data_IF_631825042376
#
_entry.id   IF_631825042376
#
_cell.length_a   1.000
_cell.length_b   1.000
_cell.length_c   1.000
_cell.angle_alpha   90.00
_cell.angle_beta   90.00
_cell.angle_gamma   90.00
#
_symmetry.space_group_name_H-M   'P 1'
#
loop_
_entity.id
_entity.type
_entity.pdbx_description
1 polymer ?
#
# COMPACT_ATOMS: atom_id res chain seq x y z
N UNK A 1 -9.32 43.79 14.20
CA UNK A 1 -8.41 43.00 13.85
C UNK A 1 -7.80 42.18 13.81
N UNK A 2 -8.17 40.85 13.72
CA UNK A 2 -7.21 39.52 14.50
C UNK A 2 -6.99 39.29 13.48
N UNK A 3 -5.54 39.12 13.00
CA UNK A 3 -5.17 38.07 12.32
C UNK A 3 -4.14 37.00 13.02
N UNK A 4 -4.69 35.78 12.29
CA UNK A 4 -4.02 35.15 12.69
C UNK A 4 -2.61 34.75 13.01
N UNK A 5 -2.47 34.53 13.83
CA UNK A 5 -0.62 33.75 14.49
C UNK A 5 -1.06 32.74 14.67
N UNK A 6 -0.03 31.80 14.02
CA UNK A 6 0.20 30.56 14.15
C UNK A 6 0.30 29.97 15.22
N UNK A 7 -0.62 28.58 15.35
CA UNK A 7 -0.53 27.90 17.06
C UNK A 7 0.43 27.83 17.61
N UNK A 8 1.74 27.73 17.31
CA UNK A 8 2.65 27.31 17.63
C UNK A 8 3.25 28.41 18.65
N UNK A 9 2.50 29.68 18.51
CA UNK A 9 2.95 30.96 19.13
C UNK A 9 2.06 31.20 20.20
N UNK A 10 1.28 30.78 19.97
CA UNK A 10 0.26 31.06 21.37
C UNK A 10 0.40 30.35 22.70
N UNK A 11 1.16 28.85 22.84
CA UNK A 11 1.40 28.03 23.43
C UNK A 11 2.78 28.43 24.25
N UNK A 12 4.01 29.35 23.45
CA UNK A 12 4.70 29.52 24.24
C UNK A 12 4.79 30.66 25.16
N UNK A 13 3.68 31.42 24.37
CA UNK A 13 3.45 32.51 25.39
C UNK A 13 2.15 32.37 26.67
N UNK A 14 2.00 31.58 26.90
CA UNK A 14 1.18 31.00 27.82
C UNK A 14 1.92 29.78 29.06
N UNK A 15 3.27 29.22 28.50
CA UNK A 15 4.57 28.46 29.17
C UNK A 15 5.19 29.33 29.97
N UNK A 16 5.47 30.65 29.19
CA UNK A 16 6.47 31.63 29.68
C UNK A 16 5.91 32.28 31.10
N UNK A 17 4.48 32.54 30.61
CA UNK A 17 3.56 33.32 31.93
C UNK A 17 3.74 32.44 32.83
N UNK A 18 2.97 30.80 32.75
CA UNK A 18 3.28 30.09 33.82
C UNK A 18 4.02 29.59 34.73
N UNK A 19 5.66 29.40 34.07
CA UNK A 19 6.84 29.29 34.75
C UNK A 19 7.16 30.10 35.45
N UNK A 20 6.80 31.32 35.65
CA UNK A 20 7.38 32.23 35.97
C UNK A 20 6.01 32.45 37.66
N UNK A 21 4.99 31.77 37.53
CA UNK A 21 3.59 32.29 38.26
C UNK A 21 4.59 30.64 39.48
N UNK A 22 4.78 29.70 39.11
CA UNK A 22 5.14 28.67 40.09
C UNK A 22 5.73 27.86 40.77
N UNK A 23 7.03 28.72 40.47
CA UNK A 23 8.17 28.10 40.95
C UNK A 23 9.16 29.56 41.50
N UNK A 24 8.66 29.86 42.62
CA UNK A 24 9.78 31.08 43.30
C UNK A 24 11.42 30.68 43.37
N UNK A 25 11.57 29.49 42.90
CA UNK A 25 13.16 29.09 43.78
C UNK A 25 14.11 28.76 42.24
N UNK A 26 13.72 29.54 41.13
CA UNK A 26 14.71 29.35 39.97
C UNK A 26 15.23 30.40 39.83
N UNK A 27 16.13 31.34 41.26
CA UNK A 27 16.95 32.72 41.17
C UNK A 27 18.13 32.19 40.57
N UNK A 28 18.68 31.24 39.71
CA UNK A 28 19.90 31.63 38.70
C UNK A 28 19.13 31.67 37.19
N UNK A 29 19.93 32.28 36.32
CA UNK A 29 19.45 31.91 34.99
C UNK A 29 19.55 31.23 34.42
N UNK A 30 18.21 30.13 33.99
CA UNK A 30 18.51 29.56 33.24
C UNK A 30 18.69 30.18 31.65
N UNK A 31 20.09 29.33 31.66
CA UNK A 31 20.41 29.55 29.70
C UNK A 31 18.69 29.16 29.04
N UNK A 32 18.16 29.87 28.73
CA UNK A 32 16.98 29.44 27.86
C UNK A 32 18.17 28.64 26.30
N UNK A 33 18.22 27.84 25.62
CA UNK A 33 18.81 28.07 24.58
C UNK A 33 18.12 28.88 23.74
N UNK A 34 19.56 29.59 23.37
CA UNK A 34 19.68 30.26 22.28
C UNK A 34 18.49 30.37 21.48
N UNK A 35 17.98 32.10 21.01
CA UNK A 35 17.18 31.91 20.24
C UNK A 35 17.36 30.89 18.69
N UNK A 36 18.54 31.49 18.77
CA UNK A 36 19.65 29.74 17.66
C UNK A 36 19.56 29.05 17.44
N UNK A 37 19.38 28.93 18.57
CA UNK A 37 19.35 26.67 18.84
C UNK A 37 18.00 26.30 18.58
N UNK A 38 16.78 27.49 18.80
CA UNK A 38 15.37 27.60 18.80
C UNK A 38 15.25 27.67 16.87
N UNK A 39 15.68 28.48 16.39
CA UNK A 39 15.89 28.70 15.19
C UNK A 39 16.47 27.56 14.74
N UNK A 40 17.69 26.95 14.93
CA UNK A 40 18.16 25.51 14.28
C UNK A 40 17.52 24.51 14.34
N UNK A 41 16.59 24.25 15.66
CA UNK A 41 15.98 23.11 16.09
C UNK A 41 14.72 23.32 14.79
N UNK A 42 14.39 24.38 14.67
CA UNK A 42 12.75 24.78 13.54
C UNK A 42 13.18 24.88 12.26
N UNK A 43 14.58 25.23 11.78
CA UNK A 43 15.72 25.19 10.60
C UNK A 43 15.79 23.32 10.19
N UNK A 44 15.39 22.52 11.48
CA UNK A 44 15.96 20.24 10.48
C UNK A 44 14.78 21.16 9.69
N UNK A 45 15.73 20.77 8.38
CA UNK A 45 14.97 20.16 6.90
C UNK A 45 13.92 19.20 7.44
N UNK A 46 12.91 19.51 6.88
CA UNK A 46 11.54 18.27 7.11
C UNK A 46 11.90 17.32 6.12
N UNK A 47 12.69 16.67 6.53
CA UNK A 47 12.55 15.20 5.64
C UNK A 47 11.39 14.60 5.79
N UNK A 48 10.84 14.25 4.26
CA UNK A 48 10.23 13.25 3.48
C UNK A 48 10.44 12.27 3.25
N UNK A 49 9.47 11.13 3.18
CA UNK A 49 9.78 9.69 1.99
C UNK A 49 8.84 10.08 0.88
N UNK A 50 10.07 9.48 -0.30
CA UNK A 50 9.16 9.52 -1.53
C UNK A 50 9.75 7.98 -2.55
N UNK A 51 8.72 7.88 -2.84
CA UNK A 51 8.88 6.45 -3.99
C UNK A 51 9.97 6.80 -5.11
N UNK A 52 11.23 6.81 -5.19
CA UNK A 52 12.18 7.00 -5.90
C UNK A 52 12.08 5.74 -7.30
N UNK A 53 11.42 4.85 -7.13
CA UNK A 53 11.28 3.69 -8.05
C UNK A 53 9.81 2.51 -7.63
N UNK A 54 9.33 1.90 -9.17
CA UNK A 54 8.66 1.06 -8.49
C UNK A 54 8.68 0.34 -9.91
N UNK A 55 8.30 -1.23 -9.24
CA UNK A 55 8.23 -2.19 -10.26
C UNK A 55 7.61 -3.48 -10.09
N UNK A 56 6.61 -3.81 -10.90
CA UNK A 56 5.66 -5.05 -10.66
C UNK A 56 5.99 -6.21 -11.36
N UNK A 57 5.55 -7.42 -11.40
CA UNK A 57 5.75 -8.65 -11.89
C UNK A 57 4.25 -9.38 -11.52
N UNK A 58 3.69 -10.31 -12.32
CA UNK A 58 2.59 -11.00 -12.09
C UNK A 58 3.07 -12.14 -13.31
N UNK A 59 2.70 -13.85 -13.06
CA UNK A 59 2.76 -14.89 -13.58
C UNK A 59 2.28 -14.59 -14.89
N UNK A 60 3.14 -15.57 -15.83
CA UNK A 60 2.71 -15.97 -17.29
C UNK A 60 1.56 -16.30 -17.57
N UNK A 61 1.16 -17.46 -16.75
CA UNK A 61 -0.47 -18.15 -16.88
C UNK A 61 -1.32 -17.18 -16.42
N UNK A 62 -2.20 -16.73 -17.68
CA UNK A 62 -3.44 -16.02 -17.39
C UNK A 62 -5.03 -17.02 -17.28
N UNK A 63 -5.83 -16.99 -16.27
CA UNK A 63 -6.94 -17.65 -16.52
C UNK A 63 -7.95 -16.58 -16.71
N UNK A 64 -8.36 -17.23 -18.50
CA UNK A 64 -9.71 -16.27 -18.97
C UNK A 64 -10.83 -16.50 -18.04
N UNK A 65 -12.05 -15.54 -17.88
CA UNK A 65 -13.05 -16.02 -17.91
C UNK A 65 -13.87 -17.00 -18.69
N UNK A 66 -13.73 -17.56 -19.76
CA UNK A 66 -13.75 -18.72 -20.57
C UNK A 66 -13.51 -20.06 -19.77
N UNK A 67 -12.39 -19.75 -19.78
CA UNK A 67 -11.71 -20.88 -18.94
C UNK A 67 -12.12 -21.01 -17.66
N UNK A 68 -12.53 -20.19 -16.35
CA UNK A 68 -13.65 -20.78 -15.13
C UNK A 68 -15.06 -21.15 -15.68
N UNK A 69 -15.54 -20.04 -16.80
CA UNK A 69 -16.88 -21.17 -17.31
C UNK A 69 -16.60 -22.36 -17.06
N UNK A 70 -15.87 -23.41 -17.27
CA UNK A 70 -15.41 -24.61 -17.95
C UNK A 70 -15.78 -25.48 -16.46
N UNK A 71 -15.26 -24.80 -15.12
CA UNK A 71 -14.82 -24.92 -13.87
C UNK A 71 -16.46 -24.78 -13.10
N UNK A 72 -16.90 -23.92 -13.26
CA UNK A 72 -17.95 -23.55 -12.30
C UNK A 72 -19.19 -22.87 -13.13
N UNK A 73 -20.93 -22.44 -12.44
CA UNK A 73 -21.73 -22.22 -13.56
C UNK A 73 -21.40 -20.46 -13.80
N UNK A 74 -20.54 -20.39 -14.67
CA UNK A 74 -20.16 -18.51 -14.83
C UNK A 74 -20.47 -18.22 -16.21
N UNK A 75 -20.06 -17.23 -16.51
CA UNK A 75 -19.96 -16.68 -18.16
C UNK A 75 -19.27 -15.21 -17.84
N UNK A 76 -18.84 -14.78 -18.82
CA UNK A 76 -18.15 -13.63 -19.24
C UNK A 76 -18.64 -12.32 -18.94
N UNK A 77 -20.19 -12.12 -19.72
CA UNK A 77 -20.80 -11.46 -19.77
C UNK A 77 -21.48 -10.91 -18.10
N UNK A 78 -21.25 -12.12 -17.27
CA UNK A 78 -21.65 -12.10 -15.94
C UNK A 78 -20.58 -11.99 -15.23
N UNK A 79 -19.68 -12.01 -15.15
CA UNK A 79 -18.27 -12.40 -14.77
C UNK A 79 -17.74 -10.57 -14.92
N UNK A 80 -17.84 -9.75 -16.03
CA UNK A 80 -18.02 -8.33 -16.59
C UNK A 80 -18.78 -7.65 -15.78
N UNK A 81 -19.55 -7.81 -15.82
CA UNK A 81 -21.37 -7.00 -15.48
C UNK A 81 -20.67 -6.71 -13.91
N UNK A 82 -20.50 -7.81 -13.28
CA UNK A 82 -20.61 -8.08 -11.52
C UNK A 82 -19.27 -7.01 -11.28
N UNK A 83 -17.95 -7.55 -11.72
CA UNK A 83 -16.94 -7.28 -11.17
C UNK A 83 -15.93 -6.54 -11.93
N UNK A 84 -15.99 -6.54 -13.79
CA UNK A 84 -15.16 -6.06 -14.16
C UNK A 84 -13.76 -6.46 -14.98
N UNK A 85 -13.38 -7.51 -14.46
CA UNK A 85 -12.34 -8.73 -14.67
C UNK A 85 -12.67 -9.43 -15.57
N UNK A 86 -11.67 -9.32 -16.57
CA UNK A 86 -11.85 -10.26 -18.09
C UNK A 86 -10.45 -10.68 -17.84
N UNK A 87 -9.60 -10.82 -16.80
CA UNK A 87 -8.36 -11.97 -16.89
C UNK A 87 -7.46 -11.88 -15.22
N UNK A 88 -7.48 -12.93 -14.98
CA UNK A 88 -6.34 -12.66 -13.70
C UNK A 88 -5.43 -13.83 -14.16
N UNK A 89 -4.23 -13.43 -13.70
CA UNK A 89 -2.97 -14.21 -13.37
C UNK A 89 -2.69 -14.89 -12.65
N UNK A 90 -2.10 -16.42 -12.44
CA UNK A 90 -2.06 -17.23 -11.72
C UNK A 90 -0.84 -17.97 -11.78
N UNK A 91 -0.25 -18.17 -10.38
CA UNK A 91 0.93 -18.68 -9.95
C UNK A 91 0.78 -20.69 -10.13
N UNK A 92 0.88 -21.30 -11.10
CA UNK A 92 0.37 -22.14 -11.14
C UNK A 92 1.74 -23.52 -10.77
N UNK A 93 2.99 -23.01 -10.89
CA UNK A 93 4.39 -23.79 -10.57
C UNK A 93 3.99 -24.21 -9.12
N UNK A 94 4.34 -25.23 -8.67
CA UNK A 94 4.37 -25.63 -7.49
C UNK A 94 5.57 -25.32 -6.69
N UNK A 95 5.64 -25.51 -5.80
CA UNK A 95 6.34 -24.95 -4.95
C UNK A 95 7.40 -23.89 -4.91
N UNK A 96 6.21 -22.88 -5.96
CA UNK A 96 6.81 -21.39 -5.76
C UNK A 96 5.27 -21.13 -5.33
N UNK A 97 5.71 -19.81 -4.04
CA UNK A 97 5.01 -18.62 -3.43
C UNK A 97 4.79 -17.82 -3.84
N UNK A 98 4.50 -16.74 -2.82
CA UNK A 98 4.60 -15.32 -2.80
C UNK A 98 5.98 -14.47 -2.75
N UNK A 99 6.83 -15.39 -2.05
CA UNK A 99 8.07 -14.71 -2.15
C UNK A 99 8.92 -15.32 -3.35
N UNK A 100 8.67 -15.82 -4.35
CA UNK A 100 8.70 -16.17 -5.69
C UNK A 100 8.21 -14.51 -6.28
N UNK A 101 7.40 -14.27 -6.49
CA UNK A 101 6.62 -13.45 -6.90
C UNK A 101 7.63 -11.70 -6.53
N UNK A 102 7.58 -11.55 -5.32
CA UNK A 102 8.30 -10.79 -4.27
C UNK A 102 9.56 -10.69 -4.86
N UNK A 103 10.29 -11.52 -5.29
CA UNK A 103 11.66 -11.75 -5.44
C UNK A 103 11.51 -11.11 -7.00
N UNK A 104 11.01 -11.48 -8.22
CA UNK A 104 10.95 -10.97 -9.65
C UNK A 104 10.83 -9.75 -9.66
N UNK A 105 10.09 -9.06 -9.17
CA UNK A 105 9.45 -7.86 -8.79
C UNK A 105 10.44 -7.06 -7.66
N UNK A 106 11.38 -7.46 -7.20
CA UNK A 106 12.43 -6.55 -6.59
C UNK A 106 13.42 -7.19 -7.65
N UNK A 107 13.96 -7.91 -8.26
CA UNK A 107 15.00 -7.72 -8.99
C UNK A 107 14.76 -7.54 -10.14
N UNK A 108 13.68 -7.16 -10.33
CA UNK A 108 13.27 -6.06 -11.36
C UNK A 108 13.69 -4.39 -11.54
N UNK A 109 13.28 -4.09 -9.53
CA UNK A 109 13.27 -2.71 -9.07
C UNK A 109 14.40 -2.09 -9.24
N UNK A 110 15.42 -3.21 -8.56
CA UNK A 110 17.04 -3.36 -8.25
C UNK A 110 17.63 -2.80 -9.86
N UNK A 111 17.32 -4.03 -10.93
CA UNK A 111 18.02 -3.95 -12.11
C UNK A 111 17.53 -2.35 -12.86
N UNK A 112 16.36 -2.24 -12.75
CA UNK A 112 15.77 -0.92 -13.45
C UNK A 112 15.77 0.56 -12.54
N UNK A 113 16.43 0.54 -11.34
CA UNK A 113 17.13 1.78 -10.68
C UNK A 113 18.44 2.00 -10.35
N UNK A 114 19.51 0.17 -10.65
CA UNK A 114 20.85 0.50 -10.65
C UNK A 114 20.91 0.48 -9.11
N UNK A 115 20.06 0.06 -8.24
CA UNK A 115 20.01 -0.18 -6.94
C UNK A 115 21.21 -0.98 -6.54
N UNK A 116 21.92 -0.67 -5.68
CA UNK A 116 23.01 -1.79 -4.68
C UNK A 116 22.07 -2.10 -3.79
N UNK A 117 22.03 -4.23 -3.36
CA UNK A 117 21.90 -4.39 -2.69
C UNK A 117 22.19 -3.79 -1.23
N UNK A 118 22.77 -3.49 -0.77
CA UNK A 118 23.74 -3.67 0.21
C UNK A 118 23.89 -1.55 0.68
N UNK A 119 23.29 -1.13 -0.05
CA UNK A 119 22.52 0.09 0.65
C UNK A 119 21.22 0.12 1.07
N UNK A 120 20.19 -0.89 1.15
CA UNK A 120 19.11 -0.91 1.50
C UNK A 120 19.20 -1.62 3.09
N UNK A 121 17.91 -0.45 3.87
CA UNK A 121 18.45 -0.48 5.19
C UNK A 121 17.29 -1.06 5.97
N UNK A 122 16.41 -1.44 5.53
CA UNK A 122 14.76 -2.16 5.36
C UNK A 122 14.17 -2.70 4.25
N UNK A 123 13.54 -3.63 4.52
CA UNK A 123 12.56 -4.43 4.00
C UNK A 123 11.10 -5.10 4.80
N UNK A 124 9.87 -4.17 4.21
CA UNK A 124 8.88 -4.69 4.44
C UNK A 124 8.03 -5.44 3.92
N UNK A 125 7.70 -6.42 3.85
CA UNK A 125 6.60 -7.31 2.87
C UNK A 125 5.08 -7.55 3.33
N UNK A 126 4.53 -7.35 2.40
CA UNK A 126 2.83 -6.81 2.85
C UNK A 126 2.27 -8.20 2.15
N UNK A 127 1.45 -9.26 2.77
CA UNK A 127 1.17 -10.33 2.42
C UNK A 127 0.55 -11.29 3.58
N UNK A 128 -0.88 -11.35 3.07
CA UNK A 128 -1.56 -12.28 3.47
C UNK A 128 -1.18 -14.11 3.16
N UNK A 129 -0.52 -14.13 2.43
CA UNK A 129 -0.45 -15.41 1.83
C UNK A 129 1.19 -15.55 1.75
N UNK A 130 1.99 -15.64 2.79
CA UNK A 130 3.27 -15.72 3.39
C UNK A 130 3.68 -17.61 2.97
N UNK A 131 4.51 -17.40 2.33
CA UNK A 131 5.19 -18.82 1.78
C UNK A 131 5.36 -19.58 3.43
N UNK A 132 6.11 -19.08 4.48
CA UNK A 132 5.86 -20.11 5.49
C UNK A 132 5.38 -19.47 6.91
N UNK A 133 5.13 -19.89 7.62
CA UNK A 133 4.80 -19.14 9.12
C UNK A 133 5.29 -18.51 9.81
N UNK A 134 6.67 -19.16 9.66
CA UNK A 134 8.19 -18.19 9.48
C UNK A 134 8.74 -19.83 9.21
N UNK A 135 10.45 -19.25 8.94
CA UNK A 135 10.51 -17.57 8.87
C UNK A 135 10.00 -16.98 7.82
N UNK A 136 9.78 -15.07 8.39
CA UNK A 136 8.70 -14.85 7.48
C UNK A 136 9.57 -14.74 6.33
N UNK A 137 8.57 -14.32 5.13
CA UNK A 137 8.95 -14.13 3.68
C UNK A 137 9.65 -13.45 3.36
N UNK A 138 9.83 -11.99 3.89
CA UNK A 138 10.82 -11.04 4.26
C UNK A 138 12.41 -11.21 4.33
N UNK A 139 12.33 -12.26 5.15
CA UNK A 139 13.69 -12.83 5.64
C UNK A 139 14.20 -13.77 4.75
N UNK A 140 13.30 -14.28 4.13
CA UNK A 140 13.99 -15.20 3.00
C UNK A 140 14.55 -14.59 1.85
N UNK A 141 13.71 -13.21 1.54
CA UNK A 141 14.05 -12.34 0.64
C UNK A 141 15.24 -11.87 0.84
N UNK A 142 15.59 -11.44 1.79
CA UNK A 142 16.59 -11.20 1.99
C UNK A 142 17.86 -11.41 1.74
N UNK A 143 17.99 -13.10 2.10
CA UNK A 143 19.14 -13.96 1.21
C UNK A 143 19.01 -14.10 -0.06
N UNK A 144 17.68 -14.01 -0.57
CA UNK A 144 17.97 -14.44 -2.45
C UNK A 144 17.83 -12.52 -2.75
N UNK A 145 17.93 -11.72 -2.37
CA UNK A 145 18.30 -10.60 -2.88
C UNK A 145 19.68 -9.86 -2.52
N UNK A 146 20.50 -10.75 -1.94
CA UNK A 146 21.83 -10.16 -0.89
C UNK A 146 21.30 -9.06 0.02
N UNK A 147 20.45 -8.63 0.37
CA UNK A 147 20.32 -7.66 1.50
C UNK A 147 21.18 -7.96 2.58
N UNK A 148 21.93 -7.62 2.77
CA UNK A 148 23.56 -7.93 3.93
C UNK A 148 22.99 -6.91 5.13
N UNK A 149 22.78 -5.78 4.93
CA UNK A 149 22.56 -4.61 5.82
C UNK A 149 20.86 -4.43 6.11
N UNK A 150 20.08 -4.68 5.55
CA UNK A 150 18.41 -4.60 5.57
C UNK A 150 18.15 -5.49 7.35
N UNK A 151 17.05 -4.67 7.98
CA UNK A 151 16.25 -5.79 8.73
C UNK A 151 15.09 -6.16 8.06
N UNK A 152 14.06 -6.94 8.55
CA UNK A 152 13.15 -7.09 7.54
C UNK A 152 12.16 -7.92 8.06
N UNK A 153 11.06 -7.49 7.69
CA UNK A 153 9.88 -8.54 8.51
C UNK A 153 8.25 -8.27 7.75
N UNK A 154 7.50 -9.47 7.54
CA UNK A 154 6.53 -9.46 7.27
C UNK A 154 5.09 -8.79 8.22
N UNK A 155 4.26 -8.27 7.24
CA UNK A 155 3.26 -7.68 7.72
C UNK A 155 1.87 -7.57 7.16
N UNK A 156 0.81 -8.28 7.70
CA UNK A 156 0.01 -8.46 7.45
C UNK A 156 -1.60 -7.27 7.68
N UNK A 157 -2.43 -7.03 6.80
CA UNK A 157 -3.62 -6.17 6.67
C UNK A 157 -4.37 -5.88 5.11
N UNK A 158 -4.32 -7.14 5.31
CA UNK A 158 -4.98 -7.68 3.93
C UNK A 158 -4.98 -6.56 2.28
N UNK A 159 -5.97 -6.48 2.32
CA UNK A 159 -5.85 -5.00 0.66
C UNK A 159 -5.07 -3.80 1.44
N UNK A 160 -5.13 -3.55 2.26
CA UNK A 160 -4.78 -2.21 2.97
C UNK A 160 -3.05 -2.75 3.12
N UNK A 161 -2.57 -3.60 2.86
CA UNK A 161 -1.31 -3.90 3.15
C UNK A 161 0.02 -2.75 2.94
N UNK A 162 -0.40 -2.74 1.54
CA UNK A 162 0.50 -1.75 0.92
C UNK A 162 0.44 -0.11 1.37
N UNK A 163 -0.31 0.42 1.53
CA UNK A 163 -0.83 1.42 2.47
C UNK A 163 -0.22 1.49 3.75
N UNK A 164 -0.22 0.13 4.37
CA UNK A 164 -0.18 0.17 5.94
C UNK A 164 1.65 0.69 5.69
N UNK A 165 2.44 -0.44 4.97
CA UNK A 165 3.86 -1.01 4.59
C UNK A 165 4.45 0.65 4.20
N UNK A 166 3.76 1.55 3.27
CA UNK A 166 3.92 2.77 2.90
C UNK A 166 4.38 3.74 3.77
N UNK A 167 3.46 3.70 4.98
CA UNK A 167 3.41 4.77 6.10
C UNK A 167 4.24 4.47 7.48
N UNK A 168 4.56 2.81 7.40
CA UNK A 168 5.40 2.45 8.16
C UNK A 168 6.92 2.42 7.66
N UNK A 169 7.23 2.18 6.65
CA UNK A 169 8.42 2.80 5.57
C UNK A 169 8.90 4.21 5.53
N UNK A 170 7.29 5.38 5.24
CA UNK A 170 7.95 6.58 5.54
C UNK A 170 8.22 7.31 6.68
N UNK A 171 7.98 6.42 7.83
CA UNK A 171 8.11 7.17 9.28
C UNK A 171 9.53 6.36 9.34
N UNK A 172 9.87 5.44 9.47
CA UNK A 172 10.79 4.82 9.24
C UNK A 172 12.37 5.82 8.45
N UNK A 173 11.97 6.50 7.38
CA UNK A 173 12.25 7.50 6.47
C UNK A 173 12.52 8.86 7.21
N UNK A 174 11.68 9.19 7.49
CA UNK A 174 11.18 10.31 8.64
C UNK A 174 11.63 10.38 9.90
N UNK A 175 12.52 9.40 10.51
CA UNK A 175 13.02 9.38 11.78
C UNK A 175 14.14 10.11 11.59
N UNK A 176 14.94 9.85 10.17
CA UNK A 176 16.75 10.33 9.86
C UNK A 176 17.31 9.20 9.66
N UNK A 177 17.03 8.26 10.36
CA UNK A 177 18.02 6.70 10.81
C UNK A 177 17.99 5.93 9.20
N UNK A 178 17.26 6.08 8.44
CA UNK A 178 16.96 4.79 7.36
C UNK A 178 17.08 5.71 6.44
N UNK A 179 17.39 5.25 5.33
CA UNK A 179 17.89 5.91 3.97
C UNK A 179 17.44 5.63 2.48
N UNK A 180 17.00 3.83 2.71
CA UNK A 180 16.47 3.18 1.62
C UNK A 180 15.32 1.81 2.23
N UNK A 181 14.50 2.31 1.92
CA UNK A 181 13.54 1.07 2.33
C UNK A 181 12.56 0.48 1.07
N UNK A 182 13.03 -1.01 1.20
CA UNK A 182 12.35 -1.80 0.40
C UNK A 182 11.05 -2.28 0.59
N UNK A 183 9.37 -1.59 0.15
CA UNK A 183 8.32 -1.98 0.34
C UNK A 183 7.98 -2.57 -0.73
N UNK A 184 7.38 -4.03 -0.15
CA UNK A 184 6.93 -4.98 -1.05
C UNK A 184 5.05 -5.49 -1.05
N UNK A 185 4.26 -5.47 -1.73
CA UNK A 185 3.66 -6.42 -1.59
C UNK A 185 3.18 -7.41 -2.77
N UNK A 186 3.16 -9.12 -2.13
CA UNK A 186 3.13 -10.04 -2.73
C UNK A 186 2.05 -10.87 -2.27
N UNK A 187 1.49 -11.25 -3.37
CA UNK A 187 -0.03 -12.37 -2.96
C UNK A 187 0.00 -13.31 -3.98
N UNK A 188 -0.21 -14.54 -3.42
CA UNK A 188 -0.50 -15.94 -4.47
C UNK A 188 -1.74 -16.68 -3.83
N UNK A 189 -2.90 -15.66 -4.04
CA UNK A 189 -3.71 -15.25 -3.33
C UNK A 189 -4.76 -17.03 -3.96
N UNK A 190 -4.51 -17.03 -5.19
CA UNK A 190 -4.68 -18.55 -5.74
C UNK A 190 -4.81 -19.85 -5.15
N UNK A 191 -3.97 -19.69 -4.03
CA UNK A 191 -3.92 -20.73 -3.06
C UNK A 191 -4.84 -21.02 -1.96
N UNK A 192 -5.71 -19.63 -1.93
CA UNK A 192 -6.53 -19.90 -0.85
C UNK A 192 -7.96 -19.56 -1.76
N UNK A 193 -8.59 -19.67 -2.57
CA UNK A 193 -9.78 -19.47 -3.64
C UNK A 193 -10.43 -21.11 -3.55
N UNK A 194 -11.35 -21.28 -3.41
CA UNK A 194 -12.66 -22.48 -3.97
C UNK A 194 -12.50 -22.19 -5.19
N UNK A 195 -12.09 -22.75 -6.10
CA UNK A 195 -12.25 -22.85 -7.78
C UNK A 195 -13.95 -23.70 -8.17
N UNK A 196 -14.84 -24.28 -6.68
CA UNK A 196 -16.09 -24.58 -6.97
C UNK A 196 -16.80 -23.50 -6.45
N UNK A 197 -16.10 -22.42 -5.85
CA UNK A 197 -17.31 -21.20 -5.30
C UNK A 197 -17.36 -19.99 -6.42
N UNK A 198 -18.59 -20.10 -7.10
CA UNK A 198 -18.55 -18.92 -8.43
C UNK A 198 -18.46 -17.41 -7.68
N UNK A 199 -18.65 -17.39 -6.21
CA UNK A 199 -18.91 -15.96 -5.75
C UNK A 199 -17.11 -15.69 -5.81
N UNK A 200 -16.37 -16.13 -5.53
CA UNK A 200 -15.04 -15.74 -5.16
C UNK A 200 -14.18 -16.06 -5.77
N UNK A 201 -14.00 -17.25 -7.00
CA UNK A 201 -13.12 -17.83 -8.01
C UNK A 201 -12.70 -16.98 -9.09
N UNK A 202 -13.78 -15.83 -9.11
CA UNK A 202 -13.60 -14.76 -10.76
C UNK A 202 -12.78 -13.85 -10.11
N UNK A 203 -12.79 -13.64 -9.02
CA UNK A 203 -11.92 -12.13 -8.32
C UNK A 203 -10.62 -12.04 -8.38
N UNK A 204 -10.05 -13.28 -7.72
CA UNK A 204 -8.55 -12.96 -7.27
C UNK A 204 -7.61 -13.32 -8.46
N UNK A 205 -6.13 -12.80 -8.54
CA UNK A 205 -5.62 -12.73 -8.89
C UNK A 205 -3.90 -13.13 -8.29
N UNK A 206 -2.79 -13.53 -8.55
CA UNK A 206 -1.59 -13.90 -8.29
C UNK A 206 -0.78 -12.63 -8.91
N UNK A 207 0.27 -11.51 -7.73
CA UNK A 207 1.37 -11.18 -8.39
C UNK A 207 1.99 -10.16 -7.31
N UNK A 208 2.79 -9.72 -7.43
CA UNK A 208 3.81 -8.45 -6.36
C UNK A 208 3.99 -7.41 -7.18
N UNK A 209 4.65 -6.33 -6.28
CA UNK A 209 5.21 -5.39 -6.65
C UNK A 209 6.00 -4.73 -5.35
N UNK A 210 6.77 -3.66 -6.13
CA UNK A 210 7.92 -3.90 -5.27
C UNK A 210 7.98 -1.63 -5.32
N UNK A 211 8.26 -1.60 -4.40
CA UNK A 211 8.87 0.30 -4.30
C UNK A 211 10.52 0.53 -3.26
N UNK A 212 10.91 1.58 -4.09
CA UNK A 212 11.89 2.29 -3.01
C UNK A 212 11.17 3.54 -2.40
N UNK A 213 11.19 3.28 -1.26
CA UNK A 213 11.68 4.62 -0.25
C UNK A 213 12.62 5.24 -0.05
N UNK A 214 12.70 6.65 -0.19
CA UNK A 214 14.34 7.38 0.03
C UNK A 214 13.82 8.57 0.68
N UNK A 215 14.69 9.47 1.07
CA UNK A 215 14.46 10.36 1.93
C UNK A 215 14.74 11.58 0.82
N UNK A 216 13.88 12.46 1.03
CA UNK A 216 13.78 13.58 0.27
C UNK A 216 13.79 15.04 0.90
N UNK A 217 13.73 16.12 1.14
CA UNK A 217 13.69 17.86 1.52
C UNK A 217 12.58 18.46 0.63
N UNK A 218 12.62 17.78 -0.44
CA UNK A 218 11.22 18.40 -1.42
C UNK A 218 9.65 18.31 -0.84
N UNK A 219 8.88 18.71 -1.21
CA UNK A 219 7.58 18.72 -0.86
C UNK A 219 6.80 17.98 -2.11
N UNK A 220 7.52 16.96 -1.98
CA UNK A 220 6.66 15.37 -2.54
C UNK A 220 6.97 14.03 -2.04
N UNK A 221 6.68 13.31 -2.23
CA UNK A 221 6.34 12.04 -1.29
C UNK A 221 4.99 11.83 -0.42
N UNK A 222 5.35 11.32 0.47
CA UNK A 222 4.41 10.21 0.87
C UNK A 222 3.49 11.69 2.50
N UNK A 223 2.68 12.16 2.00
CA UNK A 223 2.25 13.70 2.82
C UNK A 223 1.56 13.29 3.91
N UNK A 224 0.44 12.61 4.09
CA UNK A 224 -0.39 12.55 4.87
C UNK A 224 -1.55 11.18 4.55
N UNK A 225 -1.55 10.35 5.91
CA UNK A 225 -2.63 9.27 5.53
C UNK A 225 -3.67 9.25 6.80
N UNK A 226 -4.34 8.16 6.43
CA UNK A 226 -5.78 8.30 7.20
C UNK A 226 -5.93 6.17 6.73
N UNK A 227 -5.44 5.93 7.96
CA UNK A 227 -5.26 4.42 8.43
C UNK A 227 -6.43 3.86 9.44
N UNK A 228 -6.96 3.00 9.17
CA UNK A 228 -8.17 2.83 10.44
C UNK A 228 -8.06 1.09 10.38
N UNK A 229 -8.97 0.49 11.67
CA UNK A 229 -9.18 -0.78 11.92
C UNK A 229 -10.13 -1.00 12.55
N UNK A 230 -11.20 -2.32 11.80
CA UNK A 230 -12.45 -2.59 12.94
C UNK A 230 -12.08 -4.59 12.66
N UNK A 231 -12.31 -4.35 13.73
CA UNK A 231 -12.49 -6.11 14.16
C UNK A 231 -13.97 -6.70 13.81
N UNK A 232 -15.04 -5.82 13.85
CA UNK A 232 -15.99 -6.54 13.38
C UNK A 232 -16.20 -6.53 12.05
N UNK A 233 -15.12 -6.89 11.18
CA UNK A 233 -15.57 -7.26 9.93
C UNK A 233 -15.22 -9.25 9.69
N UNK A 234 -14.50 -9.55 11.01
CA UNK A 234 -14.33 -10.77 10.81
C UNK A 234 -15.43 -11.99 10.11
N UNK A 235 -16.98 -11.58 10.61
CA UNK A 235 -18.14 -12.58 10.13
C UNK A 235 -17.97 -12.49 8.55
N UNK A 236 -17.59 -11.18 8.09
CA UNK A 236 -17.77 -11.05 6.69
C UNK A 236 -17.00 -11.19 5.75
N UNK A 237 -15.44 -11.32 6.34
CA UNK A 237 -14.54 -11.83 5.23
C UNK A 237 -13.20 -12.23 5.93
N UNK A 238 -12.97 -13.66 5.78
CA UNK A 238 -12.02 -14.29 6.36
C UNK A 238 -11.46 -15.36 5.94
N UNK A 239 -10.77 -16.16 6.21
CA UNK A 239 -10.21 -17.72 6.32
C UNK A 239 -10.42 -18.37 7.64
N UNK A 240 -11.39 -19.35 7.76
CA UNK A 240 -12.09 -19.87 8.98
C UNK A 240 -10.88 -20.76 9.51
N UNK A 241 -10.09 -21.26 8.91
CA UNK A 241 -9.12 -22.21 9.56
C UNK A 241 -7.61 -22.08 8.89
N UNK A 242 -6.29 -22.50 9.38
CA UNK A 242 -5.08 -22.34 9.18
C UNK A 242 -4.53 -21.41 10.28
N UNK A 243 -5.17 -20.71 11.16
CA UNK A 243 -5.03 -20.29 12.22
C UNK A 243 -4.98 -21.13 13.65
N UNK A 244 -4.57 -20.28 14.81
CA UNK A 244 -4.23 -20.74 15.93
C UNK A 244 -5.61 -21.31 16.81
N UNK A 245 -6.51 -20.35 16.00
CA UNK A 245 -8.09 -20.62 16.85
C UNK A 245 -8.57 -21.30 15.89
N UNK A 246 -8.26 -22.29 15.16
CA UNK A 246 -9.27 -23.14 13.90
C UNK A 246 -7.30 -24.09 13.48
N UNK A 247 -6.38 -24.62 13.90
CA UNK A 247 -5.28 -25.43 13.23
C UNK A 247 -5.68 -26.38 12.39
N UNK A 248 -4.99 -26.53 11.14
CA UNK A 248 -5.23 -27.56 10.34
C UNK A 248 -5.11 -28.54 10.61
N UNK A 249 -6.31 -29.57 10.44
CA UNK A 249 -6.64 -30.96 10.30
C UNK A 249 -7.63 -31.45 9.11
N UNK A 250 -7.28 -33.17 9.15
CA UNK A 250 -8.26 -33.35 8.41
C UNK A 250 -9.92 -32.99 8.34
N UNK A 251 -10.52 -32.73 9.56
CA UNK A 251 -11.63 -32.43 9.67
C UNK A 251 -11.94 -30.76 8.84
N UNK A 252 -10.82 -30.06 8.70
CA UNK A 252 -10.71 -28.45 8.45
C UNK A 252 -10.59 -28.95 6.90
N UNK A 253 -9.46 -29.76 6.13
CA UNK A 253 -9.64 -29.82 5.28
C UNK A 253 -11.24 -30.57 4.24
N UNK A 254 -11.73 -31.66 4.83
CA UNK A 254 -12.63 -31.96 4.54
C UNK A 254 -13.86 -31.31 4.40
N UNK A 255 -14.03 -30.41 5.40
CA UNK A 255 -15.23 -29.06 5.34
C UNK A 255 -14.65 -28.14 4.60
N UNK A 256 -13.51 -27.99 3.93
CA UNK A 256 -12.98 -26.33 2.88
C UNK A 256 -12.34 -25.44 3.67
N UNK A 257 -12.47 -25.96 5.04
CA UNK A 257 -12.30 -24.23 5.69
C UNK A 257 -11.04 -23.59 5.56
N UNK A 258 -10.13 -23.59 4.66
CA UNK A 258 -8.75 -22.94 4.49
C UNK A 258 -9.10 -22.22 3.02
N UNK A 259 -9.96 -21.79 2.46
CA UNK A 259 -10.28 -21.04 1.41
C UNK A 259 -11.15 -19.74 1.89
N UNK A 260 -10.75 -18.49 1.23
CA UNK A 260 -11.54 -17.45 1.78
C UNK A 260 -13.13 -17.32 1.55
N UNK A 261 -13.61 -16.95 2.93
CA UNK A 261 -15.22 -16.65 2.85
C UNK A 261 -15.06 -15.38 2.73
N UNK A 262 -16.16 -14.46 1.76
CA UNK A 262 -16.70 -13.53 1.65
C UNK A 262 -18.27 -12.87 1.22
N UNK A 263 -18.67 -12.60 2.22
CA UNK A 263 -19.93 -11.76 2.16
C UNK A 263 -20.01 -10.75 1.63
N UNK A 264 -20.52 -10.73 0.51
CA UNK A 264 -20.28 -9.66 -0.22
C UNK A 264 -21.10 -8.46 -0.06
N UNK A 265 -22.16 -8.45 0.33
CA UNK A 265 -23.28 -7.33 1.00
C UNK A 265 -22.18 -6.21 1.75
N UNK A 266 -22.15 -6.66 3.09
CA UNK A 266 -21.35 -5.79 3.96
C UNK A 266 -20.19 -5.32 3.60
N UNK A 267 -19.17 -6.58 2.66
CA UNK A 267 -17.86 -5.46 2.06
C UNK A 267 -18.14 -4.79 0.94
N UNK A 268 -18.90 -4.88 0.30
CA UNK A 268 -19.75 -3.52 -0.67
C UNK A 268 -19.73 -2.20 0.01
N UNK A 269 -20.85 -2.32 1.06
CA UNK A 269 -21.34 -1.46 2.05
C UNK A 269 -19.96 -0.46 2.28
N UNK A 270 -19.36 -1.32 3.24
CA UNK A 270 -17.91 -1.12 4.21
C UNK A 270 -17.21 -0.22 3.11
N UNK A 271 -16.52 -1.02 2.27
CA UNK A 271 -15.56 -0.66 1.22
C UNK A 271 -16.18 0.74 0.77
N UNK A 272 -17.19 0.42 0.45
CA UNK A 272 -17.32 2.28 -0.29
C UNK A 272 -17.63 3.04 0.48
N UNK A 273 -18.36 3.10 1.53
CA UNK A 273 -18.46 4.05 3.10
C UNK A 273 -16.71 4.52 3.38
N UNK A 274 -16.24 3.77 3.90
CA UNK A 274 -14.79 3.81 4.39
C UNK A 274 -13.81 3.85 3.89
N UNK A 275 -13.45 4.34 2.49
CA UNK A 275 -13.23 4.00 1.33
C UNK A 275 -13.30 6.07 0.74
N UNK A 276 -14.11 5.99 1.02
CA UNK A 276 -14.89 7.74 0.72
C UNK A 276 -14.60 8.10 2.37
N UNK A 277 -14.88 8.10 3.15
CA UNK A 277 -14.58 8.27 3.95
C UNK A 277 -12.93 8.86 4.34
N UNK A 278 -12.19 8.14 4.33
CA UNK A 278 -10.82 8.14 4.26
C UNK A 278 -10.12 9.35 3.08
N UNK A 279 -10.63 8.90 2.27
CA UNK A 279 -10.33 9.81 1.18
C UNK A 279 -10.79 11.53 1.56
N UNK A 280 -11.84 11.36 1.69
CA UNK A 280 -12.50 13.09 2.18
C UNK A 280 -11.61 13.38 3.30
N UNK A 281 -11.08 12.68 4.39
CA UNK A 281 -10.07 12.87 5.82
C UNK A 281 -8.92 13.34 5.50
N UNK A 282 -8.31 12.64 4.30
CA UNK A 282 -7.08 13.15 3.94
C UNK A 282 -6.71 14.65 3.27
N UNK A 283 -8.21 14.59 2.10
CA UNK A 283 -8.41 16.23 1.30
C UNK A 283 -8.70 16.58 2.32
N UNK A 284 -9.38 16.73 3.66
CA UNK A 284 -9.66 18.06 4.10
C UNK A 284 -8.68 18.21 5.14
N UNK A 285 -7.50 17.20 5.75
CA UNK A 285 -6.84 17.55 6.76
C UNK A 285 -5.81 18.53 5.60
N UNK A 286 -5.63 18.46 4.05
CA UNK A 286 -4.27 19.04 3.52
C UNK A 286 -4.82 20.38 2.72
N UNK A 287 -6.16 20.66 2.91
CA UNK A 287 -6.56 21.80 2.60
C UNK A 287 -6.66 21.69 1.25
N UNK A 288 -7.06 20.31 0.62
CA UNK A 288 -7.07 20.04 -0.83
C UNK A 288 -8.94 20.59 -1.41
N UNK A 289 -8.61 20.70 -2.70
CA UNK A 289 -9.83 20.88 -3.25
C UNK A 289 -10.33 19.32 -4.19
N UNK A 290 -10.85 18.95 -5.28
CA UNK A 290 -11.02 17.87 -5.91
C UNK A 290 -10.77 18.24 -7.03
N UNK A 291 -10.22 19.37 -7.15
CA UNK A 291 -9.50 19.86 -9.10
C UNK A 291 -8.30 19.60 -8.49
N UNK A 292 -7.72 20.18 -7.31
CA UNK A 292 -6.29 19.69 -7.11
C UNK A 292 -5.71 18.43 -6.81
N UNK A 293 -6.63 17.18 -6.85
CA UNK A 293 -6.37 15.86 -7.32
C UNK A 293 -6.01 15.11 -8.32
N UNK A 294 -4.98 15.02 -8.75
CA UNK A 294 -4.55 14.36 -10.22
C UNK A 294 -5.57 13.00 -10.41
N UNK A 295 -4.70 11.84 -9.24
CA UNK A 295 -4.80 10.90 -9.95
C UNK A 295 -5.49 10.37 -8.37
N UNK A 296 -6.65 9.49 -8.34
CA UNK A 296 -7.15 8.68 -7.35
C UNK A 296 -6.69 7.52 -7.92
N UNK A 297 -6.30 6.10 -7.08
CA UNK A 297 -6.00 5.14 -7.20
C UNK A 297 -6.24 3.76 -6.02
N UNK A 298 -7.81 3.42 -6.60
CA UNK A 298 -8.51 2.85 -5.31
C UNK A 298 -7.84 1.04 -5.70
N UNK A 299 -7.85 0.64 -4.30
CA UNK A 299 -7.75 -0.60 -4.52
C UNK A 299 -8.37 -1.72 -5.80
N UNK A 300 -8.29 -2.48 -6.32
CA UNK A 300 -8.78 -3.07 -7.52
C UNK A 300 -9.44 -4.22 -6.96
N UNK A 301 -10.42 -3.91 -5.82
CA UNK A 301 -11.01 -5.34 -5.72
C UNK A 301 -12.49 -5.83 -6.48
N UNK A 302 -13.05 -4.69 -7.27
CA UNK A 302 -14.33 -4.94 -7.62
C UNK A 302 -14.62 -3.66 -8.52
N UNK A 303 -14.62 -3.83 -9.83
CA UNK A 303 -15.06 -2.33 -10.64
C UNK A 303 -16.31 -1.48 -10.19
N UNK A 304 -17.72 -2.02 -9.63
CA UNK A 304 -19.02 -1.64 -8.92
C UNK A 304 -18.22 -1.01 -7.61
N UNK A 305 -17.79 -1.25 -6.94
CA UNK A 305 -17.11 -0.42 -5.76
C UNK A 305 -15.84 0.72 -5.95
N UNK A 306 -15.24 0.17 -7.03
CA UNK A 306 -14.18 1.72 -7.91
C UNK A 306 -15.10 2.56 -8.26
N UNK A 307 -16.37 2.80 -9.57
CA UNK A 307 -17.33 3.52 -9.42
C UNK A 307 -17.83 3.95 -8.08
N UNK A 308 -18.23 3.28 -7.74
CA UNK A 308 -19.12 3.25 -6.41
C UNK A 308 -18.30 4.86 -5.55
N UNK A 309 -17.23 4.28 -5.18
CA UNK A 309 -16.28 5.37 -4.15
C UNK A 309 -15.98 6.80 -4.99
N UNK A 310 -15.68 6.80 -6.66
CA UNK A 310 -15.32 7.85 -7.63
C UNK A 310 -16.47 8.66 -7.50
N UNK A 311 -17.63 8.01 -7.60
CA UNK A 311 -18.96 8.58 -7.49
C UNK A 311 -19.51 9.91 -6.50
N UNK A 312 -19.37 8.61 -5.47
CA UNK A 312 -19.16 9.31 -4.20
C UNK A 312 -17.93 10.82 -3.89
N UNK A 313 -17.31 10.38 -4.15
CA UNK A 313 -15.75 11.74 -4.04
C UNK A 313 -16.21 12.74 -5.03
N UNK A 314 -17.45 12.32 -6.22
CA UNK A 314 -17.32 13.20 -7.29
C UNK A 314 -16.13 13.58 -8.04
N UNK A 315 -15.11 12.82 -8.13
CA UNK A 315 -13.83 12.78 -9.26
C UNK A 315 -14.22 12.26 -10.38
N UNK A 316 -13.62 12.98 -11.42
CA UNK A 316 -14.15 12.40 -12.88
C UNK A 316 -13.40 10.96 -13.03
N UNK A 317 -14.06 10.35 -13.99
CA UNK A 317 -13.31 8.72 -14.34
C UNK A 317 -12.24 8.57 -14.76
N UNK A 318 -11.55 9.70 -15.39
CA UNK A 318 -10.32 10.06 -16.05
C UNK A 318 -9.21 10.39 -15.13
N UNK A 319 -9.66 10.59 -13.86
CA UNK A 319 -8.64 10.76 -12.89
C UNK A 319 -8.63 9.36 -12.36
N UNK A 320 -9.48 9.17 -12.15
CA UNK A 320 -9.45 7.02 -11.57
C UNK A 320 -8.50 6.34 -12.08
N UNK A 321 -7.48 5.82 -11.80
CA UNK A 321 -6.70 4.91 -12.42
C UNK A 321 -7.01 3.39 -12.03
N UNK A 322 -7.40 2.75 -13.17
CA UNK A 322 -8.21 1.61 -12.93
C UNK A 322 -7.06 0.24 -13.85
N UNK A 323 -6.98 -0.99 -13.36
CA UNK A 323 -6.20 -2.00 -14.30
C UNK A 323 -6.84 -3.03 -13.82
N UNK A 324 -7.78 -3.87 -12.89
CA UNK A 324 -8.64 -4.64 -12.13
C UNK A 324 -9.06 -5.71 -13.55
N UNK A 325 -9.16 -5.14 -14.65
CA UNK A 325 -9.73 -6.11 -16.11
C UNK A 325 -8.71 -7.03 -16.48
N UNK A 326 -7.49 -6.92 -16.01
CA UNK A 326 -6.08 -7.42 -16.28
C UNK A 326 -5.96 -8.20 -15.33
N UNK A 327 -5.84 -7.79 -14.02
CA UNK A 327 -5.26 -8.18 -13.07
C UNK A 327 -6.41 -9.09 -12.21
N UNK A 328 -7.79 -9.04 -11.73
CA UNK A 328 -8.49 -9.02 -10.90
C UNK A 328 -7.39 -8.28 -9.66
N UNK A 329 -8.43 -9.23 -8.79
CA UNK A 329 -7.86 -8.43 -7.27
C UNK A 329 -6.81 -9.49 -6.72
N UNK A 330 -6.18 -8.70 -6.91
CA UNK A 330 -4.34 -9.06 -6.52
C UNK A 330 -3.91 -8.34 -5.12
N UNK A 331 -4.90 -8.45 -4.29
CA UNK A 331 -4.98 -7.67 -2.63
C UNK A 331 -3.92 -6.65 -2.44
N UNK A 332 -3.15 -6.94 -1.65
CA UNK A 332 -1.99 -5.47 -1.41
C UNK A 332 -1.30 -5.25 -2.70
N UNK A 333 -1.11 -5.91 -3.65
CA UNK A 333 -0.28 -5.32 -4.64
C UNK A 333 -0.85 -4.46 -5.70
N UNK A 334 -2.93 -4.54 -5.78
CA UNK A 334 -3.33 -4.48 -6.56
C UNK A 334 -3.01 -2.17 -6.51
N UNK A 335 -2.42 -1.64 -5.79
CA UNK A 335 -2.50 -0.36 -5.88
C UNK A 335 -1.26 -0.40 -6.26
N UNK A 336 -0.66 -0.80 -5.62
CA UNK A 336 1.21 -0.60 -6.70
C UNK A 336 1.17 -0.80 -8.08
N UNK A 337 0.88 -2.85 -8.20
CA UNK A 337 0.18 -2.67 -9.39
C UNK A 337 -0.04 -1.88 -10.53
N UNK A 338 -0.72 -1.25 -9.86
CA UNK A 338 -1.50 0.43 -10.56
C UNK A 338 -0.71 1.21 -10.77
N UNK A 339 -0.14 1.64 -9.97
CA UNK A 339 0.73 2.80 -9.53
C UNK A 339 1.71 2.68 -11.31
N UNK A 340 2.48 0.97 -11.38
CA UNK A 340 3.45 1.06 -11.85
C UNK A 340 3.17 0.68 -13.77
N UNK A 341 1.60 0.23 -13.49
CA UNK A 341 0.89 0.02 -15.29
C UNK A 341 0.50 1.70 -15.64
N UNK A 342 0.60 2.54 -14.60
CA UNK A 342 0.31 4.13 -15.11
C UNK A 342 1.57 5.20 -15.04
N UNK A 343 3.04 4.57 -14.41
CA UNK A 343 4.28 5.21 -14.41
C UNK A 343 4.39 5.90 -15.60
N UNK A 344 3.93 5.30 -16.44
CA UNK A 344 4.59 6.09 -17.79
C UNK A 344 3.57 7.89 -18.13
N UNK A 345 2.76 7.72 -17.20
CA UNK A 345 1.96 9.39 -17.64
C UNK A 345 2.01 10.00 -15.82
N UNK A 346 2.36 9.50 -15.09
CA UNK A 346 2.75 10.05 -13.94
C UNK A 346 3.85 11.33 -13.89
N UNK A 347 3.96 11.99 -13.51
CA UNK A 347 4.41 13.38 -13.48
C UNK A 347 5.09 13.85 -11.91
N UNK A 348 6.29 14.09 -11.95
CA UNK A 348 6.83 14.77 -10.82
C UNK A 348 5.49 16.04 -10.02
N UNK A 349 5.27 15.91 -8.75
CA UNK A 349 4.02 16.89 -8.79
C UNK A 349 2.75 16.80 -8.54
N UNK A 350 2.47 15.75 -9.64
CA UNK A 350 1.05 14.89 -9.35
C UNK A 350 1.06 14.64 -7.64
N UNK A 351 -0.55 15.00 -7.31
CA UNK A 351 -0.96 14.96 -6.17
C UNK A 351 -2.05 13.67 -6.37
N UNK A 352 -1.57 12.17 -5.72
CA UNK A 352 -2.49 11.42 -5.87
C UNK A 352 -2.76 10.77 -4.42
N UNK A 353 -4.54 10.45 -4.24
CA UNK A 353 -4.62 9.41 -3.60
C UNK A 353 -4.78 8.21 -3.81
N UNK A 354 -4.08 7.43 -3.07
CA UNK A 354 -4.41 5.91 -2.53
C UNK A 354 -5.28 6.03 -1.39
N UNK A 355 -6.32 4.86 -2.18
CA UNK A 355 -7.08 4.47 -0.96
C UNK A 355 -7.49 2.64 -1.47
N UNK A 356 -7.73 2.09 -0.04
CA UNK A 356 -7.89 0.79 -0.01
C UNK A 356 -8.61 0.18 1.15
N UNK A 357 -9.77 -0.93 1.62
CA UNK A 357 -10.21 -1.52 1.94
C UNK A 357 -10.18 -3.01 2.20
N UNK A 358 -9.82 -3.50 3.20
CA UNK A 358 -10.00 -5.43 3.28
C UNK A 358 -10.27 -6.09 4.36
N UNK A 359 -9.71 -7.18 4.17
CA UNK A 359 -10.02 -7.66 5.63
C UNK A 359 -9.52 -7.59 6.88
N UNK A 360 -10.55 -7.58 8.17
CA UNK A 360 -10.13 -7.18 9.00
C UNK A 360 -11.26 -6.32 9.72
N UNK A 361 -12.09 -5.29 9.82
CA UNK A 361 -11.78 -4.77 8.41
C UNK A 361 -10.76 -3.52 8.47
N UNK A 362 -9.61 -3.72 7.74
CA UNK A 362 -8.48 -2.22 7.73
C UNK A 362 -8.97 -1.51 6.36
N UNK A 363 -8.47 -0.58 6.43
CA UNK A 363 -8.73 0.75 5.23
C UNK A 363 -8.35 2.08 5.32
N UNK A 364 -7.90 2.78 4.89
CA UNK A 364 -7.36 4.01 4.67
C UNK A 364 -7.00 4.62 2.91
N UNK A 365 -6.67 5.90 3.34
CA UNK A 365 -6.17 6.48 2.66
C UNK A 365 -4.92 7.00 2.55
N UNK A 366 -3.99 7.60 1.62
CA UNK A 366 -2.62 7.86 1.58
C UNK A 366 -2.67 9.03 0.98
N UNK A 367 -2.46 10.04 0.83
CA UNK A 367 -1.75 11.33 0.03
C UNK A 367 -0.58 11.15 -0.14
N UNK A 368 -0.24 11.10 -1.46
CA UNK A 368 1.08 11.09 -2.12
C UNK A 368 1.21 12.23 -3.02
N UNK A 369 2.52 13.18 -3.03
CA UNK A 369 2.83 13.77 -4.31
C UNK A 369 4.11 12.90 -5.32
N UNK A 370 4.01 12.80 -6.21
CA UNK A 370 4.79 12.01 -6.92
C UNK A 370 6.33 12.41 -7.51
N UNK A 371 6.77 11.83 -7.07
CA UNK A 371 8.58 12.31 -7.00
C UNK A 371 9.22 12.85 -8.12
N UNK A 372 8.75 12.10 -9.22
CA UNK A 372 10.24 11.85 -10.56
C UNK A 372 8.82 12.12 -11.92
N UNK A 373 9.53 12.57 -13.10
CA UNK A 373 8.65 12.08 -14.46
C UNK A 373 8.69 10.44 -14.65
N UNK A 374 7.77 10.03 -14.59
CA UNK A 374 7.48 8.36 -14.83
C UNK A 374 8.34 7.91 -16.88
N UNK A 375 7.80 8.76 -17.48
CA UNK A 375 8.99 8.55 -18.86
C UNK A 375 9.96 8.38 -18.73
N UNK A 376 10.36 9.28 -18.34
CA UNK A 376 12.13 10.08 -18.37
C UNK A 376 12.45 9.01 -17.53
N UNK A 377 12.41 8.51 -16.49
CA UNK A 377 12.86 7.08 -15.93
C UNK A 377 12.32 5.62 -16.69
N UNK A 378 11.81 5.23 -16.99
CA UNK A 378 11.39 4.35 -17.65
C UNK A 378 12.18 4.39 -18.97
N UNK A 379 12.88 5.61 -19.73
CA UNK A 379 13.42 5.69 -20.73
C UNK A 379 15.52 5.11 -20.15
N UNK A 380 15.43 6.01 -18.74
CA UNK A 380 16.55 5.27 -18.00
C UNK A 380 16.90 3.90 -17.53
N UNK A 381 15.73 3.64 -17.29
CA UNK A 381 15.44 2.07 -16.76
C UNK A 381 16.75 1.13 -18.04
N UNK A 382 15.55 1.23 -19.20
CA UNK A 382 15.88 0.98 -20.39
C UNK A 382 17.00 0.98 -21.07
N UNK A 383 18.05 2.32 -20.70
CA UNK A 383 19.61 2.20 -21.01
C UNK A 383 20.50 1.51 -19.99
N UNK A 384 20.15 1.46 -19.21
CA UNK A 384 21.10 0.60 -17.53
C UNK A 384 20.40 -1.10 -17.96
N UNK A 385 20.01 -1.34 -18.71
CA UNK A 385 19.72 -2.55 -19.57
C UNK A 385 20.36 -3.10 -20.32
N UNK A 386 20.19 -2.31 -21.08
CA UNK A 386 20.82 -2.10 -22.60
C UNK A 386 22.59 -2.63 -22.36
N UNK A 387 23.39 -1.64 -21.24
CA UNK A 387 24.68 -1.58 -20.90
C UNK A 387 24.95 -2.91 -20.14
N UNK A 388 24.34 -3.87 -19.38
CA UNK A 388 24.80 -5.00 -18.79
C UNK A 388 24.01 -5.99 -19.52
#
# INVERSE_FOLDING_TARGET
LRKKLPFNRWFYLELTGIAEKVCPILSKPFHLPSLTLYVELMAMEKINAVITGIAGYVPDYILTNEELSKMVDTNDEWIMSHVGIKERHILKEEGLGSGYLARKACRKLIRETGANPDDIDMLVVATTTPDYHFPSTASILCEKLGLKNAFAFDMEAACSGFLYALEIGANFIRSGRYKKVLIVAAEKLSCMVNYNDRNTCPLFGDGAAACFLEPTTEEVGVIDSYLRTDGLGLPSLHMKAGGSVCPPSYFTIDNQMHYIYQDGRPVFKHAVTDMTLACNKVIENNGLTKEDIKWVVPHQANLRIIESVTHMLQIPKEKVLVNIERYGNTSAVSVPLCLKDYEPILKKGDKIILTTFGAGYSWGAIYLIWGYDGQSRINMAMNNVIKK
#
